data_IF_127344717664
#
_entry.id   IF_127344717664
#
_cell.length_a   1.000
_cell.length_b   1.000
_cell.length_c   1.000
_cell.angle_alpha   90.00
_cell.angle_beta   90.00
_cell.angle_gamma   90.00
#
_symmetry.space_group_name_H-M   'P 1'
#
loop_
_entity.id
_entity.type
_entity.pdbx_description
1 polymer ?
#
# COMPACT_ATOMS: atom_id res chain seq x y z
N UNK A 1 -38.44 18.16 -0.70
CA UNK A 1 -37.75 18.29 0.73
C UNK A 1 -37.14 16.80 0.84
N UNK A 2 -38.63 16.17 0.53
CA UNK A 2 -38.31 14.82 1.56
C UNK A 2 -37.65 13.97 0.60
N UNK A 3 -38.12 13.68 -1.09
CA UNK A 3 -37.27 12.95 -2.05
C UNK A 3 -35.66 13.89 -1.82
N UNK A 4 -35.19 14.97 -1.27
CA UNK A 4 -33.92 15.20 -0.78
C UNK A 4 -33.54 14.58 0.30
N UNK A 5 -33.88 14.84 1.27
CA UNK A 5 -33.25 14.27 2.46
C UNK A 5 -33.38 12.40 2.11
N UNK A 6 -34.34 11.75 1.28
CA UNK A 6 -33.89 10.42 1.39
C UNK A 6 -32.47 10.14 0.29
N UNK A 7 -32.64 11.02 -0.31
CA UNK A 7 -31.82 11.16 -1.78
C UNK A 7 -30.34 11.16 -0.75
N UNK A 8 -30.19 11.85 -0.13
CA UNK A 8 -29.26 12.68 1.15
C UNK A 8 -28.85 11.27 1.71
N UNK A 9 -29.73 10.54 2.74
CA UNK A 9 -29.11 9.38 3.47
C UNK A 9 -28.73 8.25 2.26
N UNK A 10 -29.71 8.37 1.17
CA UNK A 10 -29.26 7.12 0.36
C UNK A 10 -27.74 7.38 0.03
N UNK A 11 -26.73 8.87 -0.33
CA UNK A 11 -25.58 8.72 -1.06
C UNK A 11 -24.96 8.50 0.60
N UNK A 12 -25.30 9.33 1.74
CA UNK A 12 -24.57 9.16 3.48
C UNK A 12 -24.54 7.50 3.87
N UNK A 13 -25.46 6.80 3.48
CA UNK A 13 -25.11 5.16 3.17
C UNK A 13 -24.21 4.36 1.82
N UNK A 14 -24.30 5.17 0.96
CA UNK A 14 -23.29 4.91 0.12
C UNK A 14 -21.72 5.02 0.16
N UNK A 15 -21.75 6.21 0.55
CA UNK A 15 -20.32 6.73 1.77
C UNK A 15 -20.41 5.65 3.21
N UNK A 16 -21.01 5.54 3.80
CA UNK A 16 -20.67 4.57 4.69
C UNK A 16 -20.29 3.28 4.54
N UNK A 17 -20.72 2.58 3.20
CA UNK A 17 -20.23 1.13 3.06
C UNK A 17 -18.50 1.36 2.39
N UNK A 18 -18.62 2.22 1.79
CA UNK A 18 -17.20 2.94 1.46
C UNK A 18 -16.07 3.81 2.64
N UNK A 19 -16.52 3.78 3.87
CA UNK A 19 -15.65 4.38 4.65
C UNK A 19 -14.20 4.40 4.81
N UNK A 20 -13.85 3.07 4.27
CA UNK A 20 -12.48 3.21 4.07
C UNK A 20 -11.78 4.02 3.12
N UNK A 21 -12.32 4.65 1.78
CA UNK A 21 -11.53 5.84 0.93
C UNK A 21 -11.71 7.38 1.39
N UNK A 22 -10.78 7.96 1.24
CA UNK A 22 -10.30 9.44 1.44
C UNK A 22 -11.68 9.91 1.61
N UNK A 23 -12.32 10.47 2.79
CA UNK A 23 -13.19 11.83 2.96
C UNK A 23 -14.62 10.75 2.98
N UNK A 24 -14.86 9.95 2.60
CA UNK A 24 -15.87 9.04 3.07
C UNK A 24 -16.73 9.42 4.06
N UNK A 25 -15.94 9.16 5.36
CA UNK A 25 -16.66 9.60 6.69
C UNK A 25 -17.07 11.31 6.52
N UNK A 26 -16.69 12.20 6.20
CA UNK A 26 -16.92 13.63 5.53
C UNK A 26 -17.60 13.70 4.91
N UNK A 27 -18.24 12.81 3.57
CA UNK A 27 -19.08 12.71 2.99
C UNK A 27 -20.37 12.55 3.63
N UNK A 28 -20.50 11.41 4.53
CA UNK A 28 -21.20 10.89 4.99
C UNK A 28 -21.81 11.60 5.87
N UNK A 29 -20.78 12.32 6.80
CA UNK A 29 -21.55 13.92 7.74
C UNK A 29 -22.12 14.66 7.61
N UNK A 30 -21.41 15.44 6.00
CA UNK A 30 -21.73 16.22 5.29
C UNK A 30 -23.76 15.98 4.73
N UNK A 31 -23.97 14.38 4.35
CA UNK A 31 -24.76 14.23 3.99
C UNK A 31 -26.11 14.03 4.80
N UNK A 32 -25.67 13.10 6.26
CA UNK A 32 -26.28 13.67 7.25
C UNK A 32 -26.99 14.45 7.66
N UNK A 33 -26.06 15.63 8.03
CA UNK A 33 -26.48 17.25 8.02
C UNK A 33 -27.31 17.77 7.31
N UNK A 34 -26.85 17.94 5.82
CA UNK A 34 -28.00 18.17 4.56
C UNK A 34 -29.17 16.95 4.54
N UNK A 35 -29.20 16.22 4.97
CA UNK A 35 -30.82 15.65 5.34
C UNK A 35 -31.52 15.75 6.66
N UNK A 36 -30.80 15.91 7.43
CA UNK A 36 -31.26 16.57 8.71
C UNK A 36 -31.76 18.15 8.51
N UNK A 37 -31.38 18.96 7.88
CA UNK A 37 -31.75 20.55 8.00
C UNK A 37 -33.21 19.88 6.83
N UNK A 38 -33.16 19.38 5.78
CA UNK A 38 -34.28 18.92 4.37
C UNK A 38 -35.62 18.48 5.42
N UNK A 39 -35.37 16.99 6.51
CA UNK A 39 -36.48 17.27 7.16
C UNK A 39 -36.76 18.13 8.18
N UNK A 40 -35.93 19.22 8.97
CA UNK A 40 -36.24 19.90 9.91
C UNK A 40 -37.69 20.85 9.51
N UNK A 41 -36.78 21.24 7.86
CA UNK A 41 -37.31 22.66 6.78
C UNK A 41 -38.85 21.72 6.88
N UNK A 42 -39.23 20.76 6.66
CA UNK A 42 -40.49 19.95 6.82
C UNK A 42 -41.19 20.17 7.60
N UNK A 43 -40.68 20.42 9.15
CA UNK A 43 -41.27 19.67 10.39
C UNK A 43 -41.77 21.35 10.35
N UNK A 44 -40.81 22.43 10.38
CA UNK A 44 -40.66 23.68 10.65
C UNK A 44 -42.37 24.53 9.73
N UNK A 45 -42.37 24.21 8.02
CA UNK A 45 -43.62 24.28 7.13
C UNK A 45 -44.73 23.64 7.71
N UNK A 46 -44.63 22.51 7.97
CA UNK A 46 -45.89 21.58 9.03
C UNK A 46 -46.21 22.32 10.21
N UNK A 47 -45.90 22.95 10.57
CA UNK A 47 -46.11 23.74 12.29
C UNK A 47 -46.85 24.94 11.90
N UNK A 48 -48.06 25.18 12.86
CA UNK A 48 -48.90 25.86 12.43
C UNK A 48 -48.71 27.56 13.38
N UNK A 49 -47.95 26.90 14.35
CA UNK A 49 -47.99 28.05 15.50
C UNK A 49 -45.91 28.47 15.44
N UNK A 50 -45.75 29.88 15.81
CA UNK A 50 -44.53 30.65 16.01
C UNK A 50 -43.40 29.77 16.70
N UNK A 51 -43.85 28.56 18.12
CA UNK A 51 -43.12 28.14 18.89
C UNK A 51 -42.36 26.78 17.97
N UNK A 52 -43.57 26.56 17.22
CA UNK A 52 -43.26 24.95 16.55
C UNK A 52 -42.36 25.23 15.53
N UNK A 53 -42.36 26.11 14.87
CA UNK A 53 -41.38 27.27 13.56
C UNK A 53 -40.48 27.24 13.82
N UNK A 54 -40.15 27.79 15.69
CA UNK A 54 -38.70 28.36 15.73
C UNK A 54 -37.85 26.96 16.15
N UNK A 55 -38.26 25.98 16.98
CA UNK A 55 -38.43 24.78 17.53
C UNK A 55 -37.56 24.02 16.15
N UNK A 56 -38.26 23.98 15.15
CA UNK A 56 -37.57 23.44 13.70
C UNK A 56 -36.90 24.18 13.13
N UNK A 57 -36.87 25.35 12.98
CA UNK A 57 -35.90 25.97 12.35
C UNK A 57 -34.58 26.37 13.37
N UNK A 58 -34.73 26.40 15.15
CA UNK A 58 -33.37 25.98 15.72
C UNK A 58 -32.81 24.54 15.58
N UNK A 59 -33.62 23.66 15.28
CA UNK A 59 -33.43 21.96 14.99
C UNK A 59 -32.11 22.43 13.36
N UNK A 60 -32.52 22.67 12.24
CA UNK A 60 -32.07 22.92 11.46
C UNK A 60 -30.65 23.41 11.13
N UNK A 61 -30.43 24.32 12.32
CA UNK A 61 -29.45 25.54 12.24
C UNK A 61 -28.18 23.63 12.61
N UNK A 62 -28.27 22.86 13.31
CA UNK A 62 -27.50 21.82 12.79
C UNK A 62 -26.66 21.54 11.36
N UNK A 63 -27.64 21.24 10.75
CA UNK A 63 -27.52 20.98 9.11
C UNK A 63 -26.72 22.10 8.38
N UNK A 64 -27.42 23.37 8.86
CA UNK A 64 -27.16 24.39 7.81
C UNK A 64 -25.62 25.22 8.86
N UNK A 65 -24.73 24.74 9.51
CA UNK A 65 -23.62 25.12 10.08
C UNK A 65 -22.87 23.80 10.17
N UNK A 66 -23.10 22.87 9.97
CA UNK A 66 -22.31 21.33 9.98
C UNK A 66 -21.91 21.34 8.31
N UNK A 67 -22.86 21.54 7.35
CA UNK A 67 -22.78 20.78 6.35
C UNK A 67 -21.55 21.56 5.77
N UNK A 68 -21.73 22.75 5.83
CA UNK A 68 -20.30 23.27 4.70
C UNK A 68 -19.09 23.13 5.54
N UNK A 69 -18.71 22.55 6.96
CA UNK A 69 -17.97 22.08 7.97
C UNK A 69 -17.00 20.90 6.89
N UNK A 70 -18.35 20.31 6.92
CA UNK A 70 -17.52 18.37 6.43
C UNK A 70 -17.78 18.69 4.89
N UNK A 71 -18.22 19.44 4.24
CA UNK A 71 -17.91 19.74 3.20
C UNK A 71 -16.31 20.08 2.53
N UNK A 72 -15.83 21.08 3.43
CA UNK A 72 -14.66 21.17 3.32
C UNK A 72 -13.78 20.54 3.73
N UNK A 73 -14.08 19.99 4.59
CA UNK A 73 -12.47 18.75 5.57
C UNK A 73 -13.36 17.25 4.13
N UNK A 74 -14.57 16.85 3.87
CA UNK A 74 -14.97 16.07 2.57
C UNK A 74 -13.58 16.10 1.59
N UNK A 75 -13.15 17.50 1.07
CA UNK A 75 -12.86 18.56 -0.27
C UNK A 75 -11.28 18.18 0.58
N UNK A 76 -11.25 18.79 1.30
CA UNK A 76 -9.61 18.60 1.94
C UNK A 76 -9.20 17.52 2.10
N UNK A 77 -9.74 16.04 2.43
CA UNK A 77 -9.36 14.83 2.54
C UNK A 77 -9.14 13.99 1.33
N UNK A 78 -10.17 14.61 -0.17
CA UNK A 78 -10.26 13.67 -1.30
C UNK A 78 -9.25 14.36 -1.88
N UNK A 79 -8.71 15.77 -1.99
CA UNK A 79 -7.68 16.23 -2.55
C UNK A 79 -6.35 15.84 -1.96
N UNK A 80 -6.18 14.87 -1.06
CA UNK A 80 -5.25 15.17 -0.35
C UNK A 80 -4.18 16.19 0.66
N UNK A 81 -5.46 16.87 1.05
CA UNK A 81 -4.10 18.07 1.52
C UNK A 81 -4.42 17.69 3.08
N UNK A 82 -3.73 16.76 3.71
CA UNK A 82 -3.57 16.80 4.75
C UNK A 82 -3.25 17.63 5.98
N UNK A 83 -2.97 18.79 5.66
CA UNK A 83 -2.36 20.13 6.79
C UNK A 83 -3.76 20.75 7.23
N UNK A 84 -4.61 20.38 6.77
CA UNK A 84 -6.31 20.87 7.19
C UNK A 84 -6.93 19.43 8.33
N UNK A 85 -6.46 18.33 8.18
CA UNK A 85 -6.97 17.46 8.61
C UNK A 85 -6.11 17.11 10.08
N UNK A 86 -5.64 18.02 10.29
CA UNK A 86 -4.85 18.19 11.82
C UNK A 86 -5.82 18.35 12.58
N UNK A 87 -5.18 17.76 13.64
CA UNK A 87 -6.58 17.35 15.11
C UNK A 87 -6.79 18.93 15.50
N UNK A 88 -5.76 19.69 15.29
CA UNK A 88 -5.93 21.30 16.02
C UNK A 88 -6.80 22.14 14.81
N UNK A 89 -6.51 21.74 13.94
CA UNK A 89 -6.79 22.90 12.53
C UNK A 89 -8.25 22.04 12.26
N UNK A 90 -8.92 21.02 12.08
CA UNK A 90 -10.69 20.50 12.23
C UNK A 90 -10.78 21.18 13.14
N UNK A 91 -10.48 20.66 14.60
CA UNK A 91 -11.51 21.21 15.88
C UNK A 91 -11.07 22.41 15.99
N UNK A 92 -10.23 23.44 15.56
CA UNK A 92 -10.73 25.10 15.38
C UNK A 92 -11.48 25.62 14.83
N UNK A 93 -12.01 24.76 13.20
CA UNK A 93 -12.97 25.14 12.16
C UNK A 93 -14.32 24.73 12.48
N UNK A 94 -14.18 23.69 13.69
CA UNK A 94 -15.67 23.05 14.11
C UNK A 94 -16.16 24.46 15.20
N UNK A 95 -15.00 25.12 16.04
CA UNK A 95 -15.66 26.32 16.62
C UNK A 95 -16.94 27.30 16.40
N UNK A 96 -16.68 27.39 14.90
CA UNK A 96 -17.92 28.55 14.62
C UNK A 96 -19.12 27.85 14.40
N UNK A 97 -18.86 26.45 13.81
CA UNK A 97 -20.36 25.84 13.56
C UNK A 97 -21.24 25.76 14.91
N UNK A 98 -20.06 25.26 15.96
CA UNK A 98 -20.84 25.09 17.49
C UNK A 98 -21.50 26.12 17.82
N UNK A 99 -20.77 27.31 17.95
CA UNK A 99 -21.32 28.62 18.52
C UNK A 99 -22.68 29.04 17.46
N UNK A 100 -22.69 28.66 16.34
CA UNK A 100 -23.81 29.15 15.30
C UNK A 100 -24.81 28.36 15.85
N UNK A 101 -24.98 27.06 15.86
CA UNK A 101 -26.11 25.88 16.91
C UNK A 101 -26.45 26.94 18.27
N UNK A 102 -25.48 26.83 18.98
CA UNK A 102 -25.45 27.49 20.91
C UNK A 102 -26.24 28.75 19.98
N UNK A 103 -25.85 29.94 19.56
CA UNK A 103 -26.97 30.93 19.28
C UNK A 103 -28.35 30.75 18.67
N UNK A 104 -28.43 29.78 17.44
CA UNK A 104 -29.47 29.62 17.03
C UNK A 104 -30.81 28.96 18.62
N UNK A 105 -30.16 27.95 19.10
CA UNK A 105 -31.04 27.13 20.33
C UNK A 105 -31.25 28.33 21.32
N UNK A 106 -30.42 29.73 21.73
CA UNK A 106 -30.38 30.49 22.95
C UNK A 106 -30.91 31.88 21.78
N UNK A 107 -31.64 31.70 20.92
CA UNK A 107 -32.07 32.90 20.21
C UNK A 107 -33.07 33.95 20.76
N UNK A 108 -33.70 33.17 21.57
CA UNK A 108 -34.83 33.68 22.27
C UNK A 108 -34.27 34.45 23.46
N UNK A 109 -33.09 34.72 23.98
CA UNK A 109 -32.35 35.54 25.32
C UNK A 109 -31.55 37.10 24.47
N UNK A 110 -31.56 36.75 23.08
CA UNK A 110 -30.41 37.45 22.78
C UNK A 110 -30.96 38.64 21.19
N UNK A 111 -31.79 37.86 20.73
CA UNK A 111 -31.83 37.87 19.21
C UNK A 111 -31.19 38.13 18.29
N UNK A 112 -29.82 37.93 18.24
CA UNK A 112 -28.43 37.96 17.29
C UNK A 112 -29.05 36.91 16.22
N UNK A 113 -29.57 35.97 15.64
CA UNK A 113 -30.28 35.31 14.60
C UNK A 113 -30.74 35.58 14.08
N UNK A 114 -32.14 35.69 14.94
CA UNK A 114 -33.68 36.55 14.00
C UNK A 114 -33.79 37.27 15.19
N UNK A 115 -34.00 38.49 14.99
CA UNK A 115 -35.18 39.49 15.36
C UNK A 115 -35.91 39.30 15.26
N UNK A 116 -36.95 39.34 14.28
CA UNK A 116 -38.60 39.03 13.99
C UNK A 116 -38.94 37.87 13.24
N UNK A 117 -39.82 36.98 13.32
CA UNK A 117 -40.81 35.99 12.88
C UNK A 117 -41.71 36.32 12.78
N UNK A 118 -42.22 36.48 11.14
CA UNK A 118 -43.58 36.81 11.05
C UNK A 118 -44.27 35.81 9.94
N UNK A 119 -45.40 35.34 10.37
CA UNK A 119 -45.87 34.03 9.40
C UNK A 119 -47.04 34.44 8.48
N UNK A 120 -46.41 33.72 7.55
CA UNK A 120 -47.44 34.81 6.18
C UNK A 120 -48.80 33.93 5.87
N UNK A 121 -50.20 34.43 6.35
CA UNK A 121 -51.67 34.30 6.18
C UNK A 121 -51.96 33.44 5.75
N UNK A 122 -51.31 33.16 4.03
CA UNK A 122 -52.08 32.49 2.89
C UNK A 122 -51.23 31.20 2.96
N UNK A 123 -49.93 31.04 3.22
CA UNK A 123 -49.03 29.94 2.47
C UNK A 123 -48.34 29.34 4.05
N UNK A 124 -48.46 29.60 5.58
CA UNK A 124 -47.78 29.53 6.60
C UNK A 124 -46.62 29.47 6.20
N UNK A 125 -45.92 30.34 5.08
CA UNK A 125 -44.27 30.47 5.35
C UNK A 125 -44.00 31.49 6.48
N UNK A 126 -42.79 30.99 7.38
CA UNK A 126 -42.23 32.24 8.20
C UNK A 126 -41.17 32.38 7.50
N UNK A 127 -41.53 34.17 7.82
CA UNK A 127 -40.24 34.84 7.25
C UNK A 127 -39.42 35.18 8.78
N UNK A 128 -38.13 35.23 8.59
CA UNK A 128 -36.98 35.56 9.62
C UNK A 128 -36.07 36.45 9.15
N UNK A 129 -36.51 37.41 9.89
CA UNK A 129 -35.55 39.02 9.95
C UNK A 129 -34.32 38.95 10.49
N UNK A 130 -33.07 39.02 9.93
CA UNK A 130 -32.05 38.29 10.05
C UNK A 130 -31.35 39.33 11.16
N UNK A 131 -31.00 38.99 12.33
CA UNK A 131 -29.49 39.91 13.09
C UNK A 131 -28.60 40.06 12.22
N UNK A 132 -27.31 40.50 13.22
CA UNK A 132 -25.97 40.53 12.31
C UNK A 132 -25.33 38.78 12.83
N UNK A 133 -25.50 38.09 13.53
CA UNK A 133 -24.68 37.26 13.92
C UNK A 133 -25.04 35.78 12.25
N UNK A 134 -26.45 36.18 11.87
CA UNK A 134 -26.67 35.35 10.79
C UNK A 134 -25.63 35.59 9.22
N UNK A 135 -25.24 37.34 9.74
CA UNK A 135 -23.89 37.39 8.40
C UNK A 135 -22.62 36.61 8.36
N UNK A 136 -22.36 36.44 9.94
CA UNK A 136 -20.86 35.84 10.81
C UNK A 136 -21.03 34.70 10.38
N UNK A 137 -22.44 33.71 10.50
CA UNK A 137 -22.92 32.37 10.10
C UNK A 137 -22.61 31.42 8.66
N UNK A 138 -23.53 33.02 7.92
CA UNK A 138 -23.28 32.49 6.61
C UNK A 138 -21.87 32.90 6.32
N UNK A 139 -21.18 33.93 6.26
CA UNK A 139 -20.22 34.48 5.71
C UNK A 139 -18.96 33.06 5.92
N UNK A 140 -19.10 32.84 7.32
CA UNK A 140 -18.18 31.64 7.26
C UNK A 140 -18.20 30.76 6.56
N UNK A 141 -19.77 29.92 6.43
CA UNK A 141 -20.11 28.84 5.64
C UNK A 141 -19.99 29.17 3.79
N UNK A 142 -19.70 29.88 3.74
CA UNK A 142 -19.23 30.36 2.16
C UNK A 142 -17.95 30.66 1.84
N UNK A 143 -16.80 30.73 3.18
CA UNK A 143 -15.55 30.99 2.77
C UNK A 143 -15.35 29.50 3.04
N UNK A 144 -15.93 28.43 4.02
CA UNK A 144 -15.68 26.88 3.88
C UNK A 144 -15.70 26.25 2.36
N UNK A 145 -17.24 26.73 2.27
CA UNK A 145 -17.67 26.05 0.74
C UNK A 145 -16.78 26.51 -0.85
N UNK A 146 -16.00 27.88 -0.39
CA UNK A 146 -15.62 28.45 -1.61
C UNK A 146 -14.13 27.65 -1.34
N UNK A 147 -13.52 27.69 -0.17
CA UNK A 147 -12.42 27.38 -0.04
C UNK A 147 -12.16 25.87 -0.37
N UNK A 148 -13.03 24.70 0.06
CA UNK A 148 -13.22 23.74 -0.40
C UNK A 148 -13.45 23.26 -1.83
N UNK A 149 -14.20 24.22 -2.55
CA UNK A 149 -13.97 24.19 -3.89
C UNK A 149 -12.48 24.36 -4.96
N UNK A 150 -12.57 25.35 -4.07
CA UNK A 150 -10.82 25.96 -4.66
C UNK A 150 -9.43 24.94 -4.11
N UNK A 151 -9.79 23.79 -3.34
CA UNK A 151 -9.12 22.78 -3.05
C UNK A 151 -9.28 21.68 -3.91
N UNK A 152 -10.78 21.54 -4.61
CA UNK A 152 -11.02 20.43 -5.43
C UNK A 152 -10.31 21.03 -7.06
N UNK A 153 -10.41 21.91 -7.46
CA UNK A 153 -10.09 22.67 -8.62
C UNK A 153 -8.59 22.42 -8.65
N UNK A 154 -7.93 22.56 -7.06
CA UNK A 154 -6.36 22.92 -7.30
C UNK A 154 -5.77 21.76 -7.40
N UNK A 155 -6.68 20.39 -7.24
CA UNK A 155 -6.52 19.11 -7.26
C UNK A 155 -6.86 18.55 -8.48
N UNK A 156 -7.53 19.16 -9.61
CA UNK A 156 -7.60 18.86 -11.05
C UNK A 156 -5.94 18.83 -11.37
N UNK A 157 -5.39 20.02 -11.05
CA UNK A 157 -3.91 19.74 -11.80
C UNK A 157 -2.80 19.17 -10.96
N UNK A 158 -3.37 18.39 -10.11
CA UNK A 158 -2.15 17.45 -9.59
C UNK A 158 -2.59 15.95 -9.96
N UNK A 159 -3.76 15.82 -10.09
CA UNK A 159 -4.32 14.08 -10.62
C UNK A 159 -4.72 13.82 -11.53
N UNK A 160 -4.29 12.36 -12.39
CA UNK A 160 -4.62 12.17 -13.88
C UNK A 160 -5.68 12.30 -14.01
N UNK A 161 -5.74 12.51 -15.28
CA UNK A 161 -7.12 13.29 -16.14
C UNK A 161 -8.48 12.15 -16.22
N UNK A 162 -7.91 10.58 -15.09
CA UNK A 162 -8.99 10.26 -15.25
C UNK A 162 -9.92 10.57 -14.02
N UNK A 163 -9.56 11.45 -13.03
CA UNK A 163 -9.86 11.86 -11.96
C UNK A 163 -11.01 13.29 -11.95
N UNK A 164 -10.45 13.77 -13.47
CA UNK A 164 -11.49 14.98 -13.92
C UNK A 164 -12.61 15.29 -13.41
N UNK A 165 -13.79 13.76 -14.12
CA UNK A 165 -15.11 14.22 -13.92
C UNK A 165 -15.63 14.00 -12.48
N UNK A 166 -14.76 12.84 -11.54
CA UNK A 166 -15.06 13.02 -10.44
C UNK A 166 -14.77 14.17 -9.50
N UNK A 167 -13.64 14.94 -9.96
CA UNK A 167 -13.39 16.33 -9.19
C UNK A 167 -14.46 17.56 -9.99
N UNK A 168 -15.02 17.65 -11.13
CA UNK A 168 -16.22 18.61 -11.57
C UNK A 168 -17.26 18.18 -10.95
N UNK A 169 -17.66 16.71 -10.87
CA UNK A 169 -19.02 16.62 -10.47
C UNK A 169 -19.38 17.08 -8.81
N UNK A 170 -17.45 16.93 -8.15
CA UNK A 170 -17.90 17.39 -6.38
C UNK A 170 -17.69 19.04 -6.39
N UNK A 171 -17.35 19.72 -7.53
CA UNK A 171 -17.34 21.44 -7.68
C UNK A 171 -18.86 21.45 -7.67
N UNK A 172 -19.54 20.78 -8.73
CA UNK A 172 -21.11 20.97 -9.02
C UNK A 172 -21.59 20.63 -7.79
N UNK A 173 -21.67 19.51 -6.96
CA UNK A 173 -22.12 19.06 -5.66
C UNK A 173 -22.14 20.55 -5.23
N UNK A 174 -21.45 20.95 -5.05
CA UNK A 174 -20.90 22.16 -3.81
C UNK A 174 -21.59 23.41 -4.12
N UNK A 175 -21.32 23.68 -5.40
CA UNK A 175 -22.16 24.73 -6.37
C UNK A 175 -23.15 24.81 -6.20
N UNK A 176 -23.88 23.52 -6.10
CA UNK A 176 -26.07 23.88 -6.30
C UNK A 176 -25.99 24.11 -5.11
N UNK A 177 -25.68 23.71 -4.08
CA UNK A 177 -26.58 24.45 -2.48
C UNK A 177 -25.85 25.54 -2.36
N UNK A 178 -25.19 26.25 -2.47
CA UNK A 178 -24.21 27.45 -2.40
C UNK A 178 -25.01 28.20 -3.29
N UNK A 179 -25.40 27.70 -4.59
CA UNK A 179 -26.31 28.90 -5.07
C UNK A 179 -27.89 28.83 -4.42
N UNK A 180 -28.11 27.81 -4.35
CA UNK A 180 -30.00 27.82 -3.26
C UNK A 180 -29.70 28.78 -1.93
N UNK A 181 -28.69 28.93 -1.17
CA UNK A 181 -28.63 29.57 -0.64
C UNK A 181 -28.69 31.12 -0.93
N UNK A 182 -27.25 31.25 -1.74
CA UNK A 182 -27.33 32.88 -2.41
C UNK A 182 -28.68 33.42 -2.65
N UNK A 183 -29.97 33.04 -3.16
CA UNK A 183 -30.86 32.52 -3.67
C UNK A 183 -31.77 33.27 -2.48
N UNK A 184 -31.34 32.52 -1.40
CA UNK A 184 -32.26 32.93 0.17
C UNK A 184 -31.64 34.17 0.53
N UNK A 185 -30.62 34.25 0.76
CA UNK A 185 -30.08 35.33 1.84
C UNK A 185 -30.03 36.71 0.73
N UNK A 186 -30.01 37.04 -0.41
CA UNK A 186 -30.25 37.75 -0.97
C UNK A 186 -31.93 38.07 -1.50
N UNK A 187 -32.67 37.05 -1.33
CA UNK A 187 -34.09 37.83 -1.33
C UNK A 187 -34.38 37.31 -3.24
N UNK A 188 -33.76 36.51 -3.61
CA UNK A 188 -34.15 36.59 -5.30
C UNK A 188 -34.95 35.20 -5.24
N UNK A 189 -35.79 34.51 -4.65
CA UNK A 189 -36.68 33.65 -4.43
C UNK A 189 -38.05 33.69 -4.86
N UNK A 190 -38.07 33.16 -6.04
CA UNK A 190 -39.76 33.68 -6.21
C UNK A 190 -40.63 33.39 -5.14
N UNK A 191 -40.69 32.83 -4.23
CA UNK A 191 -41.47 32.56 -3.01
C UNK A 191 -40.80 33.14 -1.91
N UNK A 192 -40.99 34.38 -1.53
CA UNK A 192 -40.54 35.44 -0.15
C UNK A 192 -40.71 34.11 1.42
N UNK A 193 -39.17 34.30 1.29
CA UNK A 193 -39.36 33.28 3.09
C UNK A 193 -38.86 31.99 2.78
N UNK A 194 -39.00 31.42 1.46
CA UNK A 194 -38.56 29.63 1.58
C UNK A 194 -37.36 29.55 1.16
N UNK A 195 -36.28 28.73 2.40
CA UNK A 195 -35.40 28.41 1.72
C UNK A 195 -35.48 27.46 0.61
N UNK A 196 -34.84 27.54 -0.62
CA UNK A 196 -34.27 26.86 -1.40
C UNK A 196 -32.52 25.77 -1.54
N UNK A 197 -32.06 25.75 -0.81
CA UNK A 197 -31.53 25.37 -0.08
C UNK A 197 -31.28 23.86 -0.47
N UNK A 198 -32.68 22.89 0.84
CA UNK A 198 -32.67 21.88 0.84
C UNK A 198 -33.29 20.92 -0.41
N UNK A 199 -33.63 22.03 -1.47
CA UNK A 199 -34.18 21.41 -2.77
C UNK A 199 -33.08 21.30 -3.68
N UNK A 200 -31.89 22.58 -3.60
CA UNK A 200 -30.59 22.17 -4.02
C UNK A 200 -29.61 21.14 -3.46
N UNK A 201 -29.70 20.69 -2.49
CA UNK A 201 -29.62 19.12 -1.97
C UNK A 201 -29.59 18.08 -2.93
N UNK A 202 -30.83 17.85 -3.33
CA UNK A 202 -31.35 17.06 -4.10
C UNK A 202 -30.79 17.16 -5.29
N UNK A 203 -30.15 18.06 -5.87
CA UNK A 203 -29.36 17.94 -7.27
C UNK A 203 -27.85 17.76 -6.90
N UNK A 204 -27.51 17.61 -5.56
CA UNK A 204 -25.97 17.89 -5.28
C UNK A 204 -26.23 16.38 -4.69
N UNK A 205 -26.82 15.89 -4.29
CA UNK A 205 -27.21 14.34 -4.08
C UNK A 205 -26.91 13.54 -5.17
N UNK A 206 -27.92 13.89 -6.45
CA UNK A 206 -27.58 13.27 -7.26
C UNK A 206 -26.30 13.14 -8.52
N UNK A 207 -25.46 14.49 -7.81
CA UNK A 207 -23.90 14.38 -8.32
C UNK A 207 -23.27 13.70 -7.98
N UNK A 208 -23.90 13.65 -6.34
CA UNK A 208 -22.31 12.66 -5.80
C UNK A 208 -22.71 11.24 -5.53
N UNK A 209 -23.91 10.66 -5.86
CA UNK A 209 -24.54 9.64 -6.28
C UNK A 209 -23.98 9.52 -7.56
N UNK A 210 -24.12 9.89 -8.45
CA UNK A 210 -23.41 9.68 -10.10
C UNK A 210 -21.98 9.64 -10.31
N UNK A 211 -21.22 10.51 -9.06
CA UNK A 211 -19.56 10.38 -8.55
C UNK A 211 -19.55 8.82 -8.18
N UNK A 212 -19.86 8.51 -6.98
CA UNK A 212 -20.17 7.47 -6.30
C UNK A 212 -19.79 6.09 -7.14
N UNK A 213 -21.35 6.36 -7.72
CA UNK A 213 -21.85 4.76 -8.80
C UNK A 213 -20.98 4.53 -9.78
N UNK A 214 -20.84 5.83 -10.77
CA UNK A 214 -20.53 6.06 -12.27
C UNK A 214 -18.98 6.19 -11.96
N UNK A 215 -18.72 6.83 -11.82
CA UNK A 215 -16.82 7.60 -11.28
C UNK A 215 -16.47 6.55 -10.74
N UNK A 216 -16.87 5.82 -9.16
CA UNK A 216 -16.34 5.56 -8.88
C UNK A 216 -15.33 5.91 -7.72
N UNK A 217 -15.88 7.56 -7.46
CA UNK A 217 -15.02 8.36 -6.20
C UNK A 217 -14.80 7.87 -5.26
N UNK A 218 -15.64 6.75 -4.53
CA UNK A 218 -14.71 6.59 -3.16
C UNK A 218 -14.13 5.27 -3.35
N UNK A 219 -13.58 4.90 -4.34
CA UNK A 219 -13.16 3.64 -4.91
C UNK A 219 -11.64 3.48 -4.45
N UNK A 220 -10.85 2.72 -3.58
CA UNK A 220 -9.38 2.73 -3.24
C UNK A 220 -8.41 2.34 -4.57
N UNK A 221 -9.12 1.20 -5.36
CA UNK A 221 -8.28 0.66 -6.15
C UNK A 221 -7.68 1.60 -7.08
N UNK A 222 -7.37 2.18 -7.69
CA UNK A 222 -7.00 3.28 -8.35
C UNK A 222 -5.56 4.21 -7.87
N UNK A 223 -6.09 4.46 -6.92
CA UNK A 223 -4.90 5.01 -6.06
C UNK A 223 -3.78 3.88 -5.31
N UNK A 224 -4.37 3.00 -4.77
CA UNK A 224 -3.42 2.21 -4.05
C UNK A 224 -2.89 1.46 -5.17
N UNK A 225 -3.47 0.84 -6.69
CA UNK A 225 -2.67 0.45 -7.77
C UNK A 225 -1.27 1.45 -8.25
N UNK A 226 -1.97 2.98 -8.42
CA UNK A 226 -0.58 3.74 -8.52
C UNK A 226 0.50 3.96 -7.52
N UNK A 227 0.32 3.78 -6.26
CA UNK A 227 1.25 4.18 -5.08
C UNK A 227 1.65 2.78 -4.91
N UNK A 228 1.03 1.40 -5.06
CA UNK A 228 2.02 -0.01 -5.59
C UNK A 228 2.98 0.14 -5.78
N UNK A 229 3.13 0.42 -7.33
CA UNK A 229 3.69 0.43 -8.39
C UNK A 229 4.73 1.45 -8.28
N UNK A 230 4.62 2.49 -7.39
CA UNK A 230 5.55 3.49 -6.94
C UNK A 230 6.49 3.26 -5.76
N UNK A 231 6.34 2.52 -4.93
CA UNK A 231 6.61 1.83 -3.53
C UNK A 231 7.56 0.99 -4.30
N UNK A 232 6.87 0.09 -5.08
CA UNK A 232 8.13 -1.24 -5.35
C UNK A 232 9.20 -0.69 -5.79
N UNK A 233 10.15 -1.37 -5.36
CA UNK A 233 11.93 -1.34 -5.29
C UNK A 233 12.30 -1.60 -6.84
N UNK A 234 11.63 -2.44 -7.47
CA UNK A 234 11.58 -3.02 -8.89
C UNK A 234 11.33 -1.60 -9.98
N UNK A 235 12.03 -1.11 -10.78
CA UNK A 235 11.56 -0.61 -11.76
C UNK A 235 10.59 -0.89 -12.69
N UNK A 236 9.78 -0.33 -13.10
CA UNK A 236 8.31 -0.31 -14.16
C UNK A 236 8.65 0.93 -14.87
N UNK A 237 8.17 0.09 -16.56
CA UNK A 237 7.89 1.09 -17.75
C UNK A 237 6.94 0.34 -18.62
N UNK A 238 5.06 0.88 -18.58
CA UNK A 238 4.69 1.21 -19.38
C UNK A 238 4.09 1.47 -20.20
N UNK A 239 4.15 0.28 -21.88
CA UNK A 239 4.60 0.82 -23.01
C UNK A 239 2.74 0.69 -23.76
N UNK A 240 2.81 1.35 -24.55
CA UNK A 240 1.53 0.83 -25.37
C UNK A 240 1.83 0.02 -26.99
N UNK A 241 0.69 -0.25 -27.34
CA UNK A 241 1.11 -1.02 -28.38
C UNK A 241 1.84 -1.21 -29.58
N UNK A 242 2.58 0.37 -29.70
CA UNK A 242 3.32 0.61 -30.24
C UNK A 242 4.56 0.89 -29.85
N UNK A 243 5.25 0.23 -28.31
CA UNK A 243 6.17 0.54 -27.82
C UNK A 243 6.95 2.04 -27.38
N UNK A 244 5.63 2.78 -27.29
CA UNK A 244 6.03 4.21 -26.67
C UNK A 244 5.81 3.85 -25.01
N UNK A 245 6.54 4.93 -24.67
CA UNK A 245 6.67 4.88 -23.26
C UNK A 245 5.38 5.63 -22.68
N UNK A 246 4.34 5.29 -21.89
CA UNK A 246 3.04 5.52 -21.34
C UNK A 246 3.31 6.03 -19.79
N UNK A 247 3.97 5.15 -19.29
CA UNK A 247 4.18 5.44 -17.94
C UNK A 247 5.25 5.04 -16.86
N UNK A 248 6.12 5.36 -16.48
CA UNK A 248 7.04 4.81 -15.79
C UNK A 248 7.03 5.07 -13.92
N UNK A 249 7.24 4.30 -13.34
CA UNK A 249 7.60 4.31 -11.78
C UNK A 249 9.03 5.39 -11.29
N UNK A 250 9.30 5.78 -9.87
CA UNK A 250 10.00 6.23 -8.99
C UNK A 250 11.65 5.48 -9.42
N UNK A 251 11.29 4.14 -8.87
CA UNK A 251 12.41 3.03 -8.98
C UNK A 251 12.75 3.22 -10.64
N UNK A 252 12.52 2.86 -11.50
CA UNK A 252 12.76 2.86 -12.74
C UNK A 252 13.26 4.54 -13.28
N UNK A 253 13.07 5.31 -12.81
CA UNK A 253 13.73 7.19 -12.84
C UNK A 253 15.18 7.24 -12.66
N UNK A 254 14.98 6.40 -10.78
CA UNK A 254 16.11 6.55 -10.30
C UNK A 254 17.05 5.34 -11.21
N UNK A 255 16.87 4.50 -11.59
CA UNK A 255 17.88 3.41 -12.53
C UNK A 255 18.25 3.85 -13.93
N UNK A 256 17.56 4.78 -14.42
CA UNK A 256 17.51 5.35 -15.61
C UNK A 256 18.34 6.92 -15.51
N UNK A 257 18.36 7.18 -14.10
CA UNK A 257 19.00 8.71 -13.98
C UNK A 257 18.30 9.57 -14.85
N UNK A 258 17.09 9.94 -15.09
CA UNK A 258 16.13 10.11 -15.54
C UNK A 258 14.54 10.47 -15.30
N UNK A 259 13.93 11.86 -15.17
CA UNK A 259 12.63 12.28 -15.00
C UNK A 259 11.99 11.38 -16.04
N UNK A 260 10.64 11.01 -15.16
CA UNK A 260 9.43 10.15 -15.96
C UNK A 260 9.00 10.96 -17.29
N UNK A 261 9.06 12.54 -17.08
CA UNK A 261 8.08 13.82 -17.79
C UNK A 261 9.44 13.56 -19.34
N UNK A 262 10.49 13.49 -18.83
CA UNK A 262 11.21 13.21 -20.48
C UNK A 262 11.15 11.72 -21.13
N UNK A 263 11.12 10.68 -20.48
CA UNK A 263 10.64 9.09 -21.05
C UNK A 263 9.51 9.12 -21.86
N UNK A 264 8.66 9.75 -21.13
CA UNK A 264 7.04 9.89 -21.74
C UNK A 264 6.65 10.03 -22.88
N UNK A 265 6.29 9.12 -23.55
CA UNK A 265 5.93 9.37 -25.29
C UNK A 265 7.41 9.05 -26.00
N UNK A 266 8.14 8.72 -25.71
CA UNK A 266 9.24 8.53 -26.33
C UNK A 266 9.36 7.11 -27.16
N UNK A 267 10.03 6.13 -27.84
CA UNK A 267 9.98 5.24 -28.48
C UNK A 267 11.06 4.62 -27.24
N UNK A 268 10.75 3.12 -27.17
CA UNK A 268 11.29 2.56 -25.75
C UNK A 268 13.02 2.30 -26.46
N UNK A 269 12.77 2.16 -27.88
CA UNK A 269 14.09 1.37 -28.28
C UNK A 269 15.55 3.20 -28.15
N UNK A 270 14.54 4.04 -27.71
CA UNK A 270 15.55 5.47 -27.66
C UNK A 270 16.10 5.60 -26.87
N UNK A 271 15.23 5.08 -25.36
CA UNK A 271 15.57 5.53 -24.03
C UNK A 271 16.89 4.24 -23.50
N UNK A 272 16.30 3.15 -23.89
CA UNK A 272 17.33 1.84 -23.17
C UNK A 272 18.20 0.85 -24.32
N UNK A 273 19.03 1.76 -25.45
CA UNK A 273 19.31 1.17 -26.76
C UNK A 273 20.51 -0.06 -26.06
N UNK A 274 20.64 -0.52 -24.84
CA UNK A 274 21.77 -1.62 -25.11
C UNK A 274 20.86 -2.96 -24.30
N UNK A 275 19.43 -2.41 -24.28
CA UNK A 275 18.40 -3.56 -24.18
C UNK A 275 17.77 -4.36 -25.24
N UNK A 276 18.68 -4.40 -26.35
CA UNK A 276 17.89 -4.99 -27.60
C UNK A 276 17.00 -6.04 -27.43
N UNK A 277 17.86 -7.04 -26.85
CA UNK A 277 17.38 -7.91 -26.91
C UNK A 277 15.61 -7.97 -25.99
N UNK A 278 15.30 -6.97 -25.45
CA UNK A 278 14.10 -6.80 -24.93
C UNK A 278 13.30 -5.93 -25.99
N UNK A 279 13.66 -5.67 -26.99
CA UNK A 279 13.25 -4.69 -28.27
C UNK A 279 12.86 -5.43 -29.07
N UNK A 280 13.33 -6.89 -29.61
CA UNK A 280 13.01 -8.31 -30.54
C UNK A 280 11.33 -8.49 -29.98
N UNK A 281 11.18 -8.90 -28.65
CA UNK A 281 9.97 -9.08 -27.79
C UNK A 281 9.03 -7.62 -28.28
N UNK A 282 9.29 -6.62 -28.16
CA UNK A 282 8.11 -5.51 -28.50
C UNK A 282 7.42 -5.93 -30.10
N UNK A 283 7.91 -6.91 -30.91
CA UNK A 283 7.89 -7.17 -31.95
C UNK A 283 6.87 -8.14 -32.22
N UNK A 284 6.90 -9.19 -31.25
CA UNK A 284 6.09 -10.65 -30.99
C UNK A 284 5.45 -10.28 -29.83
N UNK A 285 4.66 -10.23 -29.19
CA UNK A 285 4.12 -10.12 -27.69
C UNK A 285 4.14 -11.21 -26.59
N UNK A 286 5.04 -12.04 -26.81
CA UNK A 286 5.35 -13.28 -25.89
C UNK A 286 5.77 -12.59 -24.21
N UNK A 287 5.28 -13.14 -23.31
CA UNK A 287 5.77 -12.96 -22.17
C UNK A 287 7.78 -13.62 -22.06
N UNK A 288 8.40 -12.20 -21.79
CA UNK A 288 9.76 -12.52 -21.76
C UNK A 288 10.36 -12.26 -20.53
N UNK A 289 11.42 -13.33 -20.03
CA UNK A 289 11.98 -13.33 -18.98
C UNK A 289 13.70 -13.44 -18.93
N UNK A 290 14.67 -12.59 -18.39
CA UNK A 290 16.21 -12.73 -18.82
C UNK A 290 16.53 -12.48 -17.89
N UNK A 291 17.54 -12.88 -17.71
CA UNK A 291 18.87 -11.79 -16.31
C UNK A 291 19.92 -11.28 -17.64
N UNK A 292 19.51 -10.16 -17.21
CA UNK A 292 20.66 -9.29 -18.06
C UNK A 292 22.11 -8.66 -17.12
N UNK A 293 23.45 -8.76 -17.65
CA UNK A 293 24.29 -8.29 -17.04
C UNK A 293 24.42 -7.13 -17.78
N UNK A 294 24.47 -5.92 -17.43
CA UNK A 294 25.16 -4.67 -17.78
C UNK A 294 26.40 -4.07 -17.18
N UNK A 295 27.40 -3.83 -17.81
CA UNK A 295 28.70 -3.31 -17.17
C UNK A 295 28.37 -1.83 -16.93
N UNK A 296 28.39 -1.64 -15.57
CA UNK A 296 28.26 -0.19 -15.00
C UNK A 296 29.52 0.30 -14.35
N UNK A 297 29.84 1.14 -14.59
CA UNK A 297 30.95 2.16 -13.74
C UNK A 297 32.35 1.22 -13.57
N UNK A 298 32.82 -0.02 -14.45
CA UNK A 298 33.37 -0.69 -14.48
C UNK A 298 33.76 -2.39 -13.58
N UNK A 299 32.48 -2.41 -13.07
CA UNK A 299 31.82 -3.56 -12.80
C UNK A 299 30.37 -4.37 -13.21
N UNK A 300 29.98 -5.74 -13.49
CA UNK A 300 29.34 -6.35 -13.86
C UNK A 300 27.61 -6.40 -12.72
N UNK A 301 26.92 -5.48 -12.89
CA UNK A 301 25.60 -5.15 -12.73
C UNK A 301 24.30 -6.29 -12.98
N UNK A 302 23.42 -6.90 -12.22
CA UNK A 302 22.88 -8.08 -12.91
C UNK A 302 21.35 -7.07 -12.50
N UNK A 303 20.60 -7.50 -13.62
CA UNK A 303 19.13 -7.46 -13.52
C UNK A 303 17.80 -8.72 -13.54
N UNK A 304 17.01 -8.71 -13.22
CA UNK A 304 15.81 -10.04 -13.52
C UNK A 304 14.73 -8.88 -14.42
N UNK A 305 15.25 -8.56 -15.61
CA UNK A 305 14.28 -8.25 -16.60
C UNK A 305 13.05 -9.29 -16.96
N UNK A 306 11.65 -8.69 -16.81
CA UNK A 306 10.42 -9.45 -17.20
C UNK A 306 9.37 -8.38 -18.19
N UNK A 307 9.37 -8.60 -19.49
CA UNK A 307 8.09 -7.87 -20.40
C UNK A 307 7.41 -9.18 -20.60
N UNK A 308 6.05 -8.46 -19.86
CA UNK A 308 4.30 -8.98 -20.02
C UNK A 308 3.40 -8.08 -21.11
N UNK A 309 2.75 -8.88 -21.98
CA UNK A 309 1.51 -8.39 -22.68
C UNK A 309 0.54 -7.61 -21.75
N UNK A 310 -0.18 -6.54 -22.20
CA UNK A 310 -1.36 -6.28 -21.51
C UNK A 310 -2.44 -6.41 -23.07
N UNK A 311 -3.60 -7.28 -22.66
CA UNK A 311 -4.61 -6.85 -23.00
C UNK A 311 -5.80 -6.15 -22.45
N UNK A 312 -6.36 -5.56 -23.80
CA UNK A 312 -7.87 -5.27 -23.33
C UNK A 312 -8.74 -6.38 -23.14
N UNK A 313 -10.08 -5.49 -22.67
CA UNK A 313 -11.44 -6.16 -22.22
C UNK A 313 -11.61 -7.59 -23.79
N UNK A 314 -11.11 -7.02 -25.07
CA UNK A 314 -11.54 -7.82 -26.03
C UNK A 314 -10.78 -8.14 -26.51
N UNK A 315 -9.40 -8.44 -26.32
CA UNK A 315 -8.41 -9.49 -26.37
C UNK A 315 -6.83 -9.02 -26.83
N UNK A 316 -7.36 -8.00 -27.45
CA UNK A 316 -6.58 -7.36 -28.41
C UNK A 316 -5.27 -6.72 -27.50
N UNK A 317 -4.03 -6.60 -27.87
CA UNK A 317 -3.06 -6.02 -27.24
C UNK A 317 -3.37 -4.40 -27.21
N UNK A 318 -2.94 -4.20 -25.54
CA UNK A 318 -3.38 -2.88 -25.22
C UNK A 318 -1.69 -2.08 -25.10
N UNK A 319 -0.80 -2.43 -25.10
CA UNK A 319 0.33 -2.15 -24.60
C UNK A 319 1.48 -3.86 -23.97
N UNK A 320 2.27 -3.14 -23.25
CA UNK A 320 3.05 -3.65 -22.72
C UNK A 320 3.87 -3.39 -21.46
N UNK A 321 3.85 -4.03 -20.45
CA UNK A 321 4.90 -3.29 -19.45
C UNK A 321 6.07 -4.20 -19.14
N UNK A 322 6.87 -3.22 -18.60
CA UNK A 322 9.02 -4.04 -18.56
C UNK A 322 9.17 -3.77 -16.87
N UNK A 323 9.46 -5.00 -16.01
CA UNK A 323 10.05 -4.90 -14.69
C UNK A 323 11.29 -4.84 -14.89
N UNK A 324 12.17 -4.31 -14.04
CA UNK A 324 13.75 -4.86 -14.00
C UNK A 324 13.73 -4.58 -12.46
N UNK A 325 14.41 -5.96 -11.83
CA UNK A 325 14.48 -6.03 -10.77
C UNK A 325 16.36 -6.07 -10.75
N UNK A 326 16.78 -5.01 -9.86
CA UNK A 326 18.18 -5.31 -9.23
C UNK A 326 18.08 -6.86 -8.61
N UNK A 327 19.12 -7.39 -8.93
CA UNK A 327 19.13 -8.70 -8.50
C UNK A 327 20.56 -8.86 -8.05
N UNK A 328 21.47 -7.69 -8.28
CA UNK A 328 23.10 -7.61 -7.92
C UNK A 328 23.38 -8.59 -6.41
N UNK A 329 22.72 -7.98 -5.29
CA UNK A 329 23.22 -8.72 -3.73
C UNK A 329 22.75 -10.36 -3.63
N UNK A 330 21.29 -10.65 -4.49
CA UNK A 330 21.29 -11.98 -4.98
C UNK A 330 22.49 -12.69 -5.44
N UNK A 331 22.76 -12.28 -6.50
CA UNK A 331 24.17 -13.14 -7.23
C UNK A 331 25.07 -13.15 -6.64
N UNK A 332 25.27 -12.14 -5.30
CA UNK A 332 26.34 -11.97 -4.42
C UNK A 332 26.18 -13.18 -3.43
N UNK A 333 25.59 -13.23 -2.90
CA UNK A 333 24.70 -13.87 -1.91
C UNK A 333 24.91 -15.81 -2.35
N UNK A 334 24.70 -15.89 -3.67
CA UNK A 334 24.50 -17.01 -4.23
C UNK A 334 25.81 -17.58 -4.44
N UNK A 335 27.04 -16.62 -5.03
CA UNK A 335 28.20 -16.74 -4.82
C UNK A 335 29.46 -17.12 -3.90
N UNK A 336 28.78 -16.38 -2.63
CA UNK A 336 29.78 -16.73 -1.14
C UNK A 336 28.59 -18.01 -1.07
N UNK A 337 27.46 -18.34 -0.95
CA UNK A 337 27.42 -19.38 -0.74
C UNK A 337 27.22 -20.70 -1.75
N UNK A 338 28.11 -20.42 -2.86
CA UNK A 338 28.44 -22.08 -3.82
C UNK A 338 30.52 -21.69 -3.15
N UNK A 339 30.91 -20.87 -2.52
CA UNK A 339 32.46 -20.81 -2.13
C UNK A 339 32.41 -21.51 -0.73
N UNK A 340 31.48 -21.10 0.53
CA UNK A 340 30.95 -21.68 0.99
C UNK A 340 30.70 -23.47 0.88
N UNK A 341 30.00 -23.87 0.46
CA UNK A 341 29.97 -25.38 -0.04
C UNK A 341 31.03 -25.48 -0.66
N UNK A 342 32.10 -25.08 -1.68
CA UNK A 342 32.80 -25.58 -1.64
C UNK A 342 34.17 -25.82 -0.71
N UNK A 343 34.27 -24.85 -0.08
CA UNK A 343 35.30 -25.27 1.07
C UNK A 343 34.50 -26.23 1.86
N UNK A 344 33.21 -26.33 2.73
CA UNK A 344 32.79 -27.00 3.55
C UNK A 344 33.13 -28.72 2.72
N UNK A 345 32.85 -28.98 1.31
CA UNK A 345 32.97 -30.15 0.39
C UNK A 345 34.83 -30.46 0.25
N UNK A 346 35.60 -29.68 0.77
CA UNK A 346 36.93 -29.81 0.38
C UNK A 346 37.31 -29.98 2.00
N UNK A 347 36.79 -29.62 3.27
CA UNK A 347 36.74 -29.75 4.27
C UNK A 347 36.96 -31.00 4.63
N UNK A 348 35.07 -31.70 4.18
CA UNK A 348 35.05 -32.86 4.46
C UNK A 348 35.88 -33.65 3.71
N UNK A 349 36.27 -33.88 2.63
CA UNK A 349 36.83 -34.30 1.94
C UNK A 349 38.92 -34.99 2.42
N UNK A 350 38.95 -33.65 3.39
CA UNK A 350 40.39 -34.31 4.57
C UNK A 350 40.11 -34.92 5.22
N UNK A 351 38.63 -35.22 5.91
CA UNK A 351 38.81 -35.76 7.24
C UNK A 351 38.20 -37.26 6.62
N UNK A 352 39.75 -38.09 6.36
CA UNK A 352 40.02 -39.54 6.88
C UNK A 352 39.36 -40.23 7.60
N UNK A 353 37.80 -40.67 6.76
CA UNK A 353 37.33 -42.01 7.87
C UNK A 353 37.54 -43.04 7.20
N UNK A 354 37.69 -44.06 7.93
CA UNK A 354 37.75 -45.81 7.21
C UNK A 354 36.10 -46.03 7.43
N UNK A 355 35.57 -45.93 6.60
CA UNK A 355 34.67 -45.73 5.93
C UNK A 355 34.40 -47.34 5.03
N UNK A 356 33.88 -48.49 5.78
CA UNK A 356 33.78 -49.76 4.77
C UNK A 356 34.52 -51.20 5.33
N UNK A 357 34.15 -51.97 4.46
CA UNK A 357 34.81 -53.43 4.57
C UNK A 357 36.03 -53.37 4.43
N UNK A 358 37.16 -53.42 4.96
CA UNK A 358 38.46 -53.62 4.77
C UNK A 358 38.84 -55.26 4.66
N UNK A 359 39.35 -55.38 3.64
CA UNK A 359 39.93 -56.40 3.20
C UNK A 359 41.42 -57.28 3.84
N UNK A 360 41.22 -57.61 4.84
CA UNK A 360 42.07 -58.65 5.54
C UNK A 360 42.75 -59.73 5.34
N UNK A 361 44.01 -60.31 5.89
CA UNK A 361 44.14 -61.69 5.56
C UNK A 361 43.79 -62.26 6.89
N UNK A 362 42.95 -63.65 6.52
CA UNK A 362 42.33 -64.53 7.82
C UNK A 362 43.88 -65.14 8.92
N UNK A 363 45.32 -64.91 7.69
CA UNK A 363 46.50 -65.86 8.91
C UNK A 363 47.32 -64.43 9.22
N UNK A 364 47.53 -63.23 8.79
CA UNK A 364 48.65 -62.72 8.96
C UNK A 364 47.94 -61.46 9.21
N UNK A 365 46.66 -61.17 9.11
CA UNK A 365 45.89 -59.80 9.80
C UNK A 365 46.35 -58.08 8.83
N UNK A 366 47.23 -58.65 7.44
CA UNK A 366 47.38 -57.28 6.70
C UNK A 366 46.12 -57.08 6.08
N UNK A 367 46.00 -55.88 5.94
CA UNK A 367 45.02 -55.37 5.21
C UNK A 367 45.68 -55.14 3.73
N UNK A 368 44.84 -55.59 2.84
CA UNK A 368 45.03 -55.22 1.10
C UNK A 368 44.11 -53.49 0.90
N UNK A 369 45.12 -52.72 0.45
CA UNK A 369 45.08 -51.34 0.23
C UNK A 369 44.42 -51.68 -2.14
N UNK A 370 44.22 -50.03 -2.12
CA UNK A 370 43.12 -50.07 -3.64
C UNK A 370 44.33 -50.71 -4.37
N UNK A 371 45.23 -50.46 -3.77
CA UNK A 371 46.32 -51.05 -4.90
C UNK A 371 46.27 -52.31 -5.08
N UNK A 372 46.15 -53.39 -4.61
CA UNK A 372 46.40 -54.84 -4.29
C UNK A 372 47.42 -55.31 -3.12
N UNK A 373 48.44 -54.40 -2.77
CA UNK A 373 49.23 -54.90 -1.80
C UNK A 373 48.74 -54.49 -0.39
N UNK A 374 49.60 -55.91 0.27
CA UNK A 374 49.53 -55.95 1.50
C UNK A 374 50.13 -55.08 2.53
N UNK A 375 49.28 -54.07 2.98
CA UNK A 375 49.86 -53.25 4.34
C UNK A 375 49.95 -54.16 5.62
N UNK A 376 50.85 -53.65 6.41
CA UNK A 376 50.58 -53.74 7.75
C UNK A 376 49.36 -52.83 8.50
N UNK A 377 48.44 -53.01 9.25
CA UNK A 377 46.88 -52.68 9.68
C UNK A 377 47.47 -51.41 10.74
N UNK A 378 48.33 -51.00 11.65
CA UNK A 378 49.07 -50.21 11.65
C UNK A 378 49.50 -48.59 10.56
N UNK A 379 49.90 -49.41 10.06
CA UNK A 379 50.46 -48.25 8.65
C UNK A 379 48.99 -47.79 7.31
N UNK A 380 48.36 -49.09 7.36
CA UNK A 380 47.22 -48.31 6.67
C UNK A 380 46.42 -47.36 7.72
N UNK A 381 46.39 -47.83 8.91
CA UNK A 381 44.89 -46.76 9.60
C UNK A 381 45.98 -45.51 9.81
N UNK A 382 47.60 -45.33 9.52
CA UNK A 382 48.25 -44.27 9.94
C UNK A 382 48.03 -43.37 8.64
N UNK A 383 47.97 -44.23 6.96
CA UNK A 383 47.67 -42.98 5.71
C UNK A 383 46.33 -42.93 5.54
N UNK A 384 45.40 -43.71 6.36
CA UNK A 384 43.91 -43.14 5.96
C UNK A 384 43.21 -42.38 7.00
N UNK A 385 43.50 -42.83 8.23
CA UNK A 385 42.64 -41.56 9.35
C UNK A 385 44.00 -40.76 9.56
N UNK A 386 43.96 -40.01 10.92
CA UNK A 386 44.64 -39.37 11.16
C UNK A 386 45.32 -39.81 12.87
N UNK A 387 45.11 -41.16 13.10
CA UNK A 387 45.67 -42.33 13.95
C UNK A 387 47.02 -42.31 14.55
N UNK A 388 47.73 -42.25 15.04
CA UNK A 388 48.79 -42.64 15.47
C UNK A 388 48.88 -43.57 16.92
N UNK A 389 49.89 -44.99 16.46
CA UNK A 389 50.03 -46.10 17.19
C UNK A 389 51.34 -46.25 18.10
N UNK A 390 50.61 -46.55 19.35
CA UNK A 390 51.37 -46.31 20.43
C UNK A 390 52.16 -48.06 21.02
N UNK A 391 52.88 -48.77 20.87
CA UNK A 391 53.41 -50.17 21.11
C UNK A 391 53.87 -50.22 22.46
N UNK A 392 53.26 -51.48 23.11
CA UNK A 392 52.88 -51.88 24.26
C UNK A 392 52.24 -53.53 23.76
N UNK A 393 52.76 -54.07 25.59
CA UNK A 393 52.73 -55.43 25.68
C UNK A 393 51.34 -55.68 26.07
N UNK A 394 50.37 -56.33 25.62
CA UNK A 394 49.15 -56.67 26.52
C UNK A 394 49.50 -57.75 27.54
N UNK A 395 48.41 -58.08 28.99
CA UNK A 395 48.64 -58.99 29.62
C UNK A 395 48.94 -60.31 29.44
N UNK A 396 47.94 -60.80 28.55
CA UNK A 396 48.22 -62.17 27.98
C UNK A 396 49.25 -62.61 27.04
N UNK A 397 49.72 -61.33 26.35
CA UNK A 397 51.30 -61.77 25.43
C UNK A 397 52.23 -61.84 26.59
N UNK A 398 52.25 -60.68 27.45
CA UNK A 398 53.29 -60.59 28.91
C UNK A 398 52.91 -61.85 29.45
N UNK A 399 52.23 -62.73 29.45
CA UNK A 399 52.20 -64.13 30.17
C UNK A 399 52.69 -64.96 29.41
N UNK A 400 52.16 -65.23 27.82
CA UNK A 400 52.44 -66.08 27.14
C UNK A 400 54.41 -66.03 26.76
N UNK A 401 54.83 -64.79 26.94
CA UNK A 401 56.16 -64.11 26.64
C UNK A 401 57.43 -64.64 27.99
N UNK A 402 56.32 -64.84 29.07
CA UNK A 402 57.06 -65.30 30.30
C UNK A 402 57.03 -66.76 30.38
N UNK A 403 55.83 -67.44 30.11
CA UNK A 403 56.43 -68.97 29.72
C UNK A 403 56.81 -69.39 28.88
N UNK A 404 56.78 -69.07 27.82
CA UNK A 404 57.81 -69.06 26.65
C UNK A 404 59.09 -69.06 27.17
N UNK A 405 59.75 -67.90 27.68
CA UNK A 405 60.86 -67.52 28.23
C UNK A 405 61.48 -68.68 29.55
N UNK A 406 60.39 -69.45 30.55
CA UNK A 406 60.37 -70.41 31.26
C UNK A 406 60.60 -71.70 30.78
N UNK A 407 60.05 -71.99 29.53
CA UNK A 407 60.34 -73.01 28.78
C UNK A 407 61.66 -73.19 27.89
N UNK A 408 61.95 -71.91 27.87
CA UNK A 408 63.58 -71.93 27.00
C UNK A 408 64.85 -72.04 28.30
N UNK A 409 64.56 -71.75 29.27
CA UNK A 409 65.15 -71.86 30.21
C UNK A 409 65.61 -72.97 30.98
N UNK A 410 64.03 -73.76 30.99
CA UNK A 410 63.87 -75.36 31.01
C UNK A 410 64.40 -76.15 30.13
N UNK A 411 64.64 -76.17 28.85
CA UNK A 411 65.43 -76.54 27.84
C UNK A 411 67.04 -76.61 27.50
N UNK A 412 67.62 -75.39 27.97
CA UNK A 412 68.73 -75.19 28.47
C UNK A 412 69.57 -75.48 29.77
N UNK A 413 68.80 -75.98 30.56
CA UNK A 413 69.20 -76.70 32.05
C UNK A 413 69.07 -77.91 31.68
N UNK A 414 68.55 -78.67 30.53
CA UNK A 414 68.81 -80.23 30.15
C UNK A 414 69.63 -80.31 29.02
N UNK A 415 70.32 -79.55 28.45
CA UNK A 415 71.20 -79.94 27.34
C UNK A 415 72.54 -79.44 28.46
N UNK A 416 72.56 -78.95 29.52
CA UNK A 416 74.18 -78.73 30.58
C UNK A 416 74.41 -79.56 31.69
N UNK A 417 73.17 -80.87 31.63
CA UNK A 417 73.56 -81.72 32.32
C UNK A 417 74.03 -83.03 31.83
N UNK A 418 74.47 -83.06 30.73
CA UNK A 418 74.67 -84.46 30.04
C UNK A 418 76.15 -84.64 30.14
N UNK A 419 77.53 -84.12 30.48
CA UNK A 419 78.54 -84.75 29.98
C UNK A 419 78.94 -84.35 31.47
N UNK A 420 79.30 -85.31 32.82
CA UNK A 420 80.18 -86.11 33.07
C UNK A 420 80.11 -87.67 33.55
N UNK A 421 80.57 -88.41 33.13
CA UNK A 421 81.22 -89.31 32.94
C UNK A 421 81.67 -89.91 31.89
#
# INVERSE_FOLDING_TARGET
MLLSGAIDLFVARAAWVRRHAPGALFLMMMELTAAEWSFAIIFEMAATHVPGKMFWSQVSYIGIAFTSYFFFLFAASYSQNSRFLKRRIYLALAVIPLITVIMAATNDVHHFLWTEITIQPHNNIAIYSHGFYFAVGVGYSYVLVFAGILLLAAAIYRFPSNFLFQMIIMILGGLTPLAGSIMYVFNLNPMPGMDWTPLAFMVSGLFLALGIFRFQMLDLTPVARERIVDTMGDGVIVMDAHCRIVDVNSAMEVLLSRRGGELIGRLFSNVLPLWHEALECCREPAAYRREVKLLENGGAHYYDVRLMPMHDRRKKLAGQFLIVRDIQKEKELEEEKNNLIKELSAALQRVKTLNGLLPICSSCKKIRDDKGYWKNVEHYIEEHSGAEFTHGICPDCAKKLKEKSADSRMSRNMEDGGEKK
#
